data_IF_009780663036
#
_entry.id   IF_009780663036
#
_cell.length_a   1.000
_cell.length_b   1.000
_cell.length_c   1.000
_cell.angle_alpha   90.00
_cell.angle_beta   90.00
_cell.angle_gamma   90.00
#
_symmetry.space_group_name_H-M   'P 1'
#
loop_
_entity.id
_entity.type
_entity.pdbx_description
1 polymer ?
#
# COMPACT_ATOMS: atom_id res chain seq x y z
N UNK A 1 24.75 48.17 14.77
CA UNK A 1 23.39 48.21 15.10
C UNK A 1 23.04 48.09 13.79
N UNK A 2 23.09 48.27 12.59
CA UNK A 2 23.16 48.17 11.12
C UNK A 2 22.78 46.64 11.14
N UNK A 3 23.94 46.27 11.26
CA UNK A 3 24.25 44.42 10.70
C UNK A 3 23.48 43.44 11.54
N UNK A 4 22.81 43.84 12.87
CA UNK A 4 21.65 42.98 13.61
C UNK A 4 20.72 43.10 13.36
N UNK A 5 20.10 44.75 12.98
CA UNK A 5 19.24 44.39 12.17
C UNK A 5 18.67 43.80 10.63
N UNK A 6 20.25 44.25 9.83
CA UNK A 6 19.78 43.67 9.02
C UNK A 6 19.62 41.92 8.87
N UNK A 7 20.59 41.47 9.94
CA UNK A 7 20.19 40.05 9.94
C UNK A 7 18.74 39.74 10.90
N UNK A 8 17.99 40.28 11.63
CA UNK A 8 17.08 40.09 12.52
C UNK A 8 16.17 40.33 11.21
N UNK A 9 16.36 41.26 10.09
CA UNK A 9 15.19 40.93 8.84
C UNK A 9 15.15 39.77 7.85
N UNK A 10 16.31 39.71 7.59
CA UNK A 10 16.69 37.72 6.78
C UNK A 10 16.24 37.23 7.69
N UNK A 11 16.54 37.21 8.47
CA UNK A 11 16.02 35.54 9.46
C UNK A 11 14.41 35.93 9.66
N UNK A 12 13.88 37.04 9.76
CA UNK A 12 12.30 36.81 9.73
C UNK A 12 11.77 36.71 8.24
N UNK A 13 12.46 36.98 7.63
CA UNK A 13 12.05 36.98 6.03
C UNK A 13 11.98 35.15 5.49
N UNK A 14 13.59 34.55 6.49
CA UNK A 14 13.43 32.93 5.91
C UNK A 14 12.39 32.40 6.58
N UNK A 15 12.06 32.53 8.21
CA UNK A 15 10.76 32.21 8.62
C UNK A 15 9.75 32.47 8.10
N UNK A 16 9.28 33.61 7.08
CA UNK A 16 7.99 33.84 6.99
C UNK A 16 8.12 32.92 5.47
N UNK A 17 9.20 32.77 4.81
CA UNK A 17 9.50 32.15 3.66
C UNK A 17 9.01 30.99 3.80
N UNK A 18 9.83 30.02 4.80
CA UNK A 18 9.69 28.63 5.31
C UNK A 18 7.76 28.22 6.22
N UNK A 19 7.53 29.14 6.46
CA UNK A 19 6.28 28.94 6.95
C UNK A 19 5.18 28.90 6.17
N UNK A 20 5.16 29.83 5.21
CA UNK A 20 4.60 29.92 3.81
C UNK A 20 4.75 28.46 2.84
N UNK A 21 6.08 28.16 2.78
CA UNK A 21 6.02 26.99 2.01
C UNK A 21 5.28 25.70 2.82
N UNK A 22 5.62 25.39 4.33
CA UNK A 22 5.21 24.33 5.06
C UNK A 22 3.65 24.68 5.12
N UNK A 23 3.02 25.69 4.99
CA UNK A 23 1.75 25.58 5.04
C UNK A 23 0.99 24.84 3.46
N UNK A 24 1.91 26.00 2.25
CA UNK A 24 1.34 25.46 1.09
C UNK A 24 1.54 23.49 0.84
N UNK A 25 2.70 23.12 1.35
CA UNK A 25 2.75 22.12 1.28
C UNK A 25 2.27 21.12 1.95
N UNK A 26 1.40 21.45 3.11
CA UNK A 26 0.61 20.31 4.16
C UNK A 26 -1.02 20.41 3.78
N UNK A 27 -1.21 21.70 3.19
CA UNK A 27 -2.59 21.79 2.88
C UNK A 27 -3.10 22.09 1.39
N UNK A 28 -2.16 22.12 0.86
CA UNK A 28 -2.61 21.81 -0.88
C UNK A 28 -2.30 20.72 -1.50
N UNK A 29 -3.07 20.26 -2.55
CA UNK A 29 -2.53 19.31 -3.32
C UNK A 29 -1.67 19.23 -4.28
N UNK A 30 -0.99 20.20 -4.57
CA UNK A 30 0.00 20.46 -5.34
C UNK A 30 1.64 20.28 -4.31
N UNK A 31 1.10 21.18 -3.40
CA UNK A 31 2.06 21.00 -2.02
C UNK A 31 2.96 19.66 -1.72
N UNK A 32 1.23 18.75 -1.39
CA UNK A 32 1.43 17.38 -1.15
C UNK A 32 2.60 17.30 -1.96
N UNK A 33 1.91 17.00 -3.15
CA UNK A 33 2.49 15.93 -4.18
C UNK A 33 4.23 16.33 -4.24
N UNK A 34 4.44 17.69 -4.20
CA UNK A 34 5.70 18.09 -4.32
C UNK A 34 7.13 18.42 -2.75
N UNK A 35 6.24 17.37 -2.39
CA UNK A 35 7.12 16.96 -1.34
C UNK A 35 6.73 16.96 0.27
N UNK A 36 5.28 17.61 0.34
CA UNK A 36 4.45 17.98 1.80
C UNK A 36 4.53 15.84 2.26
N UNK A 37 4.48 15.38 1.34
CA UNK A 37 3.85 13.93 1.43
C UNK A 37 5.52 13.50 2.80
N UNK A 38 6.31 13.32 2.07
CA UNK A 38 7.46 13.11 2.38
C UNK A 38 7.48 13.90 4.16
N UNK A 39 7.31 14.93 4.18
CA UNK A 39 7.32 15.92 5.71
C UNK A 39 6.11 15.08 6.38
N UNK A 40 4.79 15.14 5.70
CA UNK A 40 3.83 14.57 6.87
C UNK A 40 4.47 12.96 7.23
N UNK A 41 5.18 11.73 6.17
CA UNK A 41 5.17 10.89 6.63
C UNK A 41 6.54 11.05 7.56
N UNK A 42 7.30 11.66 7.73
CA UNK A 42 8.58 12.30 8.46
C UNK A 42 8.24 12.48 9.81
N UNK A 43 6.93 13.13 10.03
CA UNK A 43 6.51 13.71 11.05
C UNK A 43 5.61 12.71 11.91
N UNK A 44 4.59 12.07 11.12
CA UNK A 44 4.16 10.96 11.44
C UNK A 44 5.08 9.24 12.09
N UNK A 45 6.07 9.53 11.73
CA UNK A 45 6.97 8.45 12.00
C UNK A 45 7.55 8.86 13.61
N UNK A 46 7.77 10.01 13.80
CA UNK A 46 8.25 10.63 15.35
C UNK A 46 7.66 10.77 15.97
N UNK A 47 5.72 10.74 15.65
CA UNK A 47 4.58 11.48 16.79
C UNK A 47 3.66 9.74 16.86
N UNK A 48 3.57 8.79 15.60
CA UNK A 48 2.42 7.71 15.87
C UNK A 48 3.30 6.96 16.48
N UNK A 49 2.48 5.95 17.40
CA UNK A 49 2.50 5.00 18.39
C UNK A 49 3.30 3.67 17.61
N UNK A 50 4.10 2.96 18.15
CA UNK A 50 4.72 1.10 17.54
C UNK A 50 3.63 0.88 16.58
N UNK A 51 2.48 0.73 17.79
CA UNK A 51 1.29 -0.28 17.32
C UNK A 51 0.49 0.08 16.35
N UNK A 52 0.69 1.51 15.83
CA UNK A 52 -0.18 2.17 14.97
C UNK A 52 0.68 1.62 13.59
N UNK A 53 1.68 1.88 13.40
CA UNK A 53 2.84 2.23 12.50
C UNK A 53 2.95 0.59 11.95
N UNK A 54 2.85 -0.50 12.92
CA UNK A 54 2.91 -1.61 12.76
C UNK A 54 1.48 -2.05 12.22
N UNK A 55 0.50 -1.60 12.71
CA UNK A 55 -0.94 -2.15 11.79
C UNK A 55 -0.58 -1.39 10.52
N UNK A 56 -0.51 -0.13 10.12
CA UNK A 56 -0.08 0.54 8.71
C UNK A 56 0.70 -0.53 7.68
N UNK A 57 1.83 -1.06 8.78
CA UNK A 57 2.60 -1.55 7.56
C UNK A 57 2.46 -2.94 7.36
N UNK A 58 1.39 -3.59 8.08
CA UNK A 58 0.55 -4.97 7.91
C UNK A 58 -0.22 -4.87 6.66
N UNK A 59 -0.71 -3.58 6.73
CA UNK A 59 -1.78 -3.25 5.60
C UNK A 59 -1.19 -2.85 4.53
N UNK A 60 -0.39 -2.41 4.09
CA UNK A 60 0.98 -2.31 3.36
C UNK A 60 1.24 -3.46 2.86
N UNK A 61 1.67 -4.39 3.53
CA UNK A 61 1.86 -5.65 3.22
C UNK A 61 0.72 -7.13 2.63
N UNK A 62 -0.31 -6.34 2.79
CA UNK A 62 -1.57 -7.12 2.07
C UNK A 62 -1.86 -6.35 1.22
N UNK A 63 -1.65 -5.15 1.05
CA UNK A 63 -2.22 -4.58 -0.61
C UNK A 63 -0.94 -5.05 -1.76
N UNK A 64 0.64 -4.88 -1.10
CA UNK A 64 1.61 -5.34 -1.89
C UNK A 64 1.65 -6.82 -2.50
N UNK A 65 1.36 -7.76 -1.20
CA UNK A 65 1.41 -9.01 -1.55
C UNK A 65 0.31 -9.79 -2.67
N UNK A 66 -1.36 -8.82 -2.14
CA UNK A 66 -2.09 -8.79 -3.07
C UNK A 66 -2.20 -8.28 -4.31
N UNK A 67 -1.16 -7.28 -4.89
CA UNK A 67 -0.73 -7.20 -6.35
C UNK A 67 -0.02 -7.72 -6.77
N UNK A 68 1.09 -8.21 -5.96
CA UNK A 68 1.89 -9.08 -6.39
C UNK A 68 1.50 -9.73 -7.77
N UNK A 69 0.55 -10.53 -7.18
CA UNK A 69 -0.07 -11.56 -8.48
C UNK A 69 -1.65 -11.48 -8.90
N UNK A 70 -2.16 -11.36 -8.00
CA UNK A 70 -3.72 -11.03 -8.35
C UNK A 70 -4.03 -9.78 -8.23
N UNK A 71 -5.70 -9.28 -8.93
CA UNK A 71 -6.20 -8.40 -9.32
C UNK A 71 -6.92 -7.70 -7.98
N UNK A 72 -6.19 -6.79 -7.00
CA UNK A 72 -7.49 -6.35 -5.79
C UNK A 72 -8.89 -5.38 -6.54
N UNK A 73 -9.99 -5.86 -5.66
CA UNK A 73 -10.75 -5.17 -6.15
C UNK A 73 -10.89 -3.79 -5.73
N UNK A 74 -10.67 -2.85 -6.34
CA UNK A 74 -10.27 -1.27 -5.84
C UNK A 74 -11.47 -0.78 -4.83
N UNK A 75 -12.99 -0.76 -5.14
CA UNK A 75 -13.72 -0.38 -4.83
C UNK A 75 -13.57 -1.64 -3.40
N UNK A 76 -13.90 -2.94 -3.43
CA UNK A 76 -12.77 -3.06 -1.78
C UNK A 76 -12.46 -2.26 -1.08
N UNK A 77 -11.02 -2.30 -1.15
CA UNK A 77 -9.83 -1.49 -0.93
C UNK A 77 -10.07 -0.32 -0.84
N UNK A 78 -10.79 0.87 -1.59
CA UNK A 78 -10.88 1.90 -1.16
C UNK A 78 -11.52 1.81 0.37
N UNK A 79 -12.74 0.90 0.50
CA UNK A 79 -13.43 1.14 2.00
C UNK A 79 -12.37 0.66 2.94
N UNK A 80 -12.02 -0.43 2.82
CA UNK A 80 -10.74 -0.83 3.87
C UNK A 80 -9.70 0.39 3.96
N UNK A 81 -9.17 0.81 2.87
CA UNK A 81 -8.41 2.65 2.89
C UNK A 81 -8.58 3.07 4.04
N UNK A 82 -10.14 3.77 3.63
CA UNK A 82 -10.85 4.95 4.15
C UNK A 82 -11.27 4.14 5.77
N UNK A 83 -11.43 3.21 5.92
CA UNK A 83 -11.72 2.24 7.33
C UNK A 83 -10.62 2.68 8.21
N UNK A 84 -8.97 2.38 7.70
CA UNK A 84 -7.72 1.59 8.57
C UNK A 84 -6.85 3.30 8.33
N UNK A 85 -6.83 4.21 7.18
CA UNK A 85 -5.97 5.16 6.83
C UNK A 85 -6.72 5.72 7.05
N UNK A 86 -7.52 6.31 6.53
CA UNK A 86 -8.77 7.52 6.59
C UNK A 86 -8.42 8.37 4.76
N UNK A 87 -8.05 9.61 5.56
CA UNK A 87 -8.40 10.73 4.44
C UNK A 87 -7.11 10.70 3.74
N UNK A 88 -7.07 10.90 2.44
CA UNK A 88 -5.65 10.90 1.35
C UNK A 88 -4.29 11.68 2.12
N UNK A 89 -4.68 12.83 2.14
CA UNK A 89 -3.41 13.77 3.17
C UNK A 89 -3.53 13.97 4.58
N UNK A 90 -4.16 12.96 5.27
CA UNK A 90 -3.36 12.45 6.72
C UNK A 90 -2.52 12.36 6.83
N UNK A 91 -1.38 12.42 7.99
CA UNK A 91 -0.31 11.79 8.09
C UNK A 91 -0.32 10.82 8.17
N UNK A 92 -1.00 9.92 8.76
CA UNK A 92 -1.55 8.50 8.33
C UNK A 92 -1.19 8.01 7.14
N UNK A 93 -1.86 8.66 6.05
CA UNK A 93 -2.35 8.49 4.46
C UNK A 93 -0.42 8.67 4.30
N UNK A 94 0.26 9.10 4.31
CA UNK A 94 1.53 9.67 4.53
C UNK A 94 2.49 8.51 4.53
N UNK A 95 2.28 7.92 5.92
CA UNK A 95 3.14 6.80 6.72
C UNK A 95 2.85 5.55 5.67
N UNK A 96 1.62 5.46 5.44
CA UNK A 96 1.29 4.04 4.53
C UNK A 96 1.50 4.05 3.95
N UNK A 97 1.46 5.29 3.01
CA UNK A 97 2.12 5.14 1.29
C UNK A 97 3.46 5.20 1.18
N UNK A 98 4.69 5.30 2.37
CA UNK A 98 5.71 5.26 2.53
C UNK A 98 6.12 3.30 2.62
N UNK A 99 5.43 2.91 3.49
CA UNK A 99 5.51 1.58 3.83
C UNK A 99 5.15 0.82 2.85
N UNK A 100 3.70 1.26 1.94
CA UNK A 100 3.30 1.14 0.64
C UNK A 100 4.55 0.28 -0.42
N UNK A 101 4.85 1.53 -0.65
CA UNK A 101 6.17 1.97 -1.56
C UNK A 101 7.26 1.00 -1.36
N UNK A 102 7.54 0.67 -0.17
CA UNK A 102 8.56 0.06 0.60
C UNK A 102 8.25 -1.85 -0.18
N UNK A 103 7.46 -1.91 0.44
CA UNK A 103 6.55 -3.23 0.21
C UNK A 103 6.48 -3.77 -1.32
N UNK A 104 5.91 -2.86 -1.99
CA UNK A 104 6.00 -2.77 -3.66
C UNK A 104 7.33 -3.19 -3.77
N UNK A 105 8.53 -2.58 -3.55
CA UNK A 105 9.79 -2.88 -4.09
C UNK A 105 9.82 -3.92 -3.72
N UNK A 106 9.19 -4.28 -2.39
CA UNK A 106 9.93 -5.60 -2.18
C UNK A 106 9.43 -6.83 -2.94
N UNK A 107 8.66 -6.77 -3.52
CA UNK A 107 7.67 -7.77 -3.95
C UNK A 107 8.47 -7.56 -5.64
N UNK A 108 8.30 -6.26 -6.14
CA UNK A 108 9.11 -6.04 -7.57
C UNK A 108 10.41 -6.75 -8.13
N UNK A 109 11.22 -6.83 -6.72
CA UNK A 109 12.61 -6.84 -7.05
C UNK A 109 12.92 -8.48 -7.62
N UNK A 110 11.09 -8.94 -7.40
CA UNK A 110 11.69 -10.94 -6.90
C UNK A 110 9.92 -11.50 -7.81
N UNK A 111 10.87 -12.21 -8.90
CA UNK A 111 9.69 -13.07 -9.57
C UNK A 111 9.47 -13.98 -9.16
N UNK A 112 9.50 -14.51 -8.23
CA UNK A 112 8.94 -15.74 -7.27
C UNK A 112 7.80 -15.29 -6.49
N UNK A 113 6.59 -15.86 -7.17
CA UNK A 113 4.95 -15.73 -6.89
C UNK A 113 4.73 -16.40 -5.75
N UNK A 114 5.41 -17.53 -4.96
CA UNK A 114 5.63 -17.92 -3.79
C UNK A 114 5.48 -17.36 -2.77
N UNK A 115 6.41 -15.86 -3.08
CA UNK A 115 6.58 -15.31 -1.65
C UNK A 115 5.14 -14.79 -1.43
N UNK A 116 4.64 -13.84 -2.90
CA UNK A 116 3.59 -13.33 -2.63
C UNK A 116 2.26 -14.64 -1.83
N UNK A 117 2.03 -15.61 -2.30
CA UNK A 117 1.08 -16.29 -1.87
C UNK A 117 1.58 -16.88 -0.46
N UNK A 118 2.91 -16.86 0.32
CA UNK A 118 2.94 -17.05 1.38
C UNK A 118 3.07 -15.41 2.03
N UNK A 119 3.27 -14.41 1.69
CA UNK A 119 3.02 -13.24 2.26
C UNK A 119 1.67 -13.14 2.66
N UNK A 120 0.47 -13.36 1.50
CA UNK A 120 -0.53 -13.70 1.28
C UNK A 120 -1.23 -14.27 2.52
N UNK A 121 -0.96 -15.57 2.45
CA UNK A 121 -1.43 -16.17 3.48
C UNK A 121 -1.45 -16.06 5.13
N UNK A 122 -0.72 -14.93 5.25
CA UNK A 122 -0.30 -14.52 6.98
C UNK A 122 -1.79 -13.96 7.24
N UNK A 123 -2.73 -13.62 6.33
CA UNK A 123 -4.00 -13.06 6.49
C UNK A 123 -5.20 -13.96 6.19
N UNK A 124 -4.72 -15.21 6.15
CA UNK A 124 -5.77 -15.97 6.47
C UNK A 124 -5.52 -17.53 5.20
N UNK A 125 -6.18 -18.42 5.88
CA UNK A 125 -6.17 -19.96 4.43
C UNK A 125 -6.75 -19.55 4.05
N UNK A 126 -5.62 -19.47 2.38
CA UNK A 126 -5.83 -18.91 1.33
C UNK A 126 -6.07 -17.39 1.38
N UNK A 127 -5.85 -16.60 2.05
CA UNK A 127 -5.36 -15.08 2.24
C UNK A 127 -5.82 -14.00 2.69
N UNK A 128 -7.33 -14.20 2.40
CA UNK A 128 -8.32 -13.87 2.78
C UNK A 128 -9.98 -14.92 2.82
N UNK A 129 -10.50 -15.16 4.31
CA UNK A 129 -11.56 -15.58 4.24
C UNK A 129 -12.39 -14.22 4.24
N UNK A 130 -11.78 -12.95 3.47
CA UNK A 130 -12.53 -11.82 2.58
C UNK A 130 -13.44 -12.19 1.21
N UNK A 131 -14.51 -12.50 1.49
CA UNK A 131 -14.75 -12.95 -0.20
C UNK A 131 -14.53 -11.44 -1.45
N UNK A 132 -14.50 -11.94 -2.03
CA UNK A 132 -14.43 -10.57 -3.33
C UNK A 132 -13.89 -10.00 -3.25
N UNK A 133 -12.45 -10.03 -2.04
CA UNK A 133 -11.29 -8.74 -2.59
C UNK A 133 -10.30 -9.49 -3.44
N UNK A 134 -10.10 -10.44 -3.60
CA UNK A 134 -9.30 -10.78 -5.01
C UNK A 134 -9.89 -11.22 -6.04
N UNK A 135 -9.64 -11.04 -7.48
CA UNK A 135 -10.37 -11.12 -8.32
C UNK A 135 -8.34 -11.79 -9.34
N UNK A 136 -9.03 -13.25 -9.65
CA UNK A 136 -7.96 -13.87 -10.38
C UNK A 136 -7.76 -13.39 -11.32
N UNK A 137 -7.04 -13.00 -11.89
CA UNK A 137 -6.41 -12.47 -12.92
C UNK A 137 -5.96 -14.02 -13.94
N UNK A 138 -7.01 -14.09 -14.67
CA UNK A 138 -7.11 -15.65 -15.55
C UNK A 138 -6.12 -15.12 -16.52
N UNK A 139 -5.36 -15.90 -15.92
CA UNK A 139 -4.12 -15.88 -17.84
C UNK A 139 -4.82 -16.34 -18.61
N UNK A 140 -4.93 -15.27 -19.45
CA UNK A 140 -5.38 -15.90 -20.74
C UNK A 140 -4.31 -16.22 -22.06
N UNK A 141 -3.46 -17.38 -20.98
CA UNK A 141 -2.44 -18.24 -21.98
C UNK A 141 -2.20 -19.41 -21.39
N UNK A 142 -3.30 -19.66 -20.46
CA UNK A 142 -3.07 -21.04 -20.51
C UNK A 142 -4.15 -22.05 -21.42
N UNK A 143 -3.64 -22.78 -22.35
CA UNK A 143 -4.58 -23.54 -23.08
C UNK A 143 -4.83 -25.01 -21.99
N UNK A 144 -6.09 -25.01 -22.39
CA UNK A 144 -7.14 -25.98 -21.63
C UNK A 144 -6.22 -27.01 -21.41
N UNK A 145 -5.57 -27.58 -20.28
CA UNK A 145 -5.41 -29.04 -19.78
C UNK A 145 -6.17 -30.11 -20.11
N UNK A 146 -6.19 -30.75 -21.53
CA UNK A 146 -6.51 -31.77 -21.52
C UNK A 146 -7.30 -32.43 -20.43
N UNK A 147 -8.71 -32.66 -20.98
CA UNK A 147 -10.03 -33.37 -19.87
C UNK A 147 -9.32 -34.51 -19.92
N UNK A 148 -8.88 -35.30 -18.59
CA UNK A 148 -8.60 -36.53 -18.12
C UNK A 148 -9.98 -36.86 -17.91
N UNK A 149 -10.64 -37.94 -18.61
CA UNK A 149 -11.69 -38.53 -19.01
C UNK A 149 -11.16 -39.51 -17.89
N UNK A 150 -11.45 -39.65 -16.95
CA UNK A 150 -11.63 -40.83 -15.95
C UNK A 150 -12.94 -41.84 -16.37
N UNK A 151 -12.72 -42.59 -17.19
CA UNK A 151 -13.29 -43.94 -17.52
C UNK A 151 -13.84 -44.50 -16.81
N UNK A 152 -14.92 -44.59 -16.68
CA UNK A 152 -15.70 -45.61 -15.21
C UNK A 152 -16.63 -46.05 -15.82
N UNK A 153 -16.01 -46.96 -16.56
CA UNK A 153 -16.96 -48.31 -16.95
C UNK A 153 -15.95 -49.41 -17.30
N UNK A 154 -15.72 -49.52 -16.34
CA UNK A 154 -15.63 -51.65 -16.24
C UNK A 154 -16.71 -52.04 -15.56
N UNK A 155 -17.96 -52.42 -16.06
CA UNK A 155 -18.34 -53.79 -16.74
C UNK A 155 -19.09 -54.86 -15.39
N UNK A 156 -20.27 -54.72 -15.67
CA UNK A 156 -21.06 -55.75 -15.35
C UNK A 156 -21.68 -56.68 -16.49
N UNK A 157 -20.88 -57.62 -16.70
CA UNK A 157 -21.40 -58.69 -17.19
C UNK A 157 -20.78 -60.00 -16.70
N UNK A 158 -21.82 -61.09 -16.21
CA UNK A 158 -21.53 -62.27 -15.63
C UNK A 158 -21.05 -62.81 -16.90
N UNK A 159 -21.12 -64.43 -16.63
CA UNK A 159 -21.76 -65.80 -16.70
C UNK A 159 -22.33 -65.86 -15.04
#
# INVERSE_FOLDING_TARGET
MTAIRALLLTVGLLVATAGTYLVWAVTSDTGYAAGGRMLKARYGFLVMPHAERQSLRKLALMKAAGQCEWELDEIFWSRVYQLYVGDEQSVRAAVYATFLDEQERYFLMDTDHRRCQAAWARFGTAGADVPGILRTVRSDAAEPAEKVLIDVRAEATAP
#
